data_IF_820365837768
#
_entry.id   IF_820365837768
#
_cell.length_a   1.000
_cell.length_b   1.000
_cell.length_c   1.000
_cell.angle_alpha   90.00
_cell.angle_beta   90.00
_cell.angle_gamma   90.00
#
_symmetry.space_group_name_H-M   'P 1'
#
loop_
_entity.id
_entity.type
_entity.pdbx_description
1 polymer ?
#
# COMPACT_ATOMS: atom_id res chain seq x y z
N UNK A 1 -25.69 -11.90 -21.97
CA UNK A 1 -24.47 -11.12 -20.78
C UNK A 1 -24.51 -10.26 -20.24
N UNK A 2 -25.47 -8.99 -19.56
CA UNK A 2 -24.41 -7.98 -19.35
C UNK A 2 -23.04 -7.62 -18.71
N UNK A 3 -22.77 -6.73 -19.81
CA UNK A 3 -21.25 -6.41 -19.81
C UNK A 3 -21.21 -5.37 -18.43
N UNK A 4 -21.22 -5.90 -17.43
CA UNK A 4 -20.44 -5.46 -16.23
C UNK A 4 -19.85 -3.88 -16.81
N UNK A 5 -20.24 -3.16 -16.67
CA UNK A 5 -19.35 -1.96 -16.82
C UNK A 5 -18.01 -1.60 -16.32
N UNK A 6 -17.28 -1.38 -16.50
CA UNK A 6 -15.62 -1.28 -15.72
C UNK A 6 -16.08 0.29 -14.78
N UNK A 7 -15.94 -0.25 -13.71
CA UNK A 7 -16.15 0.76 -12.64
C UNK A 7 -15.34 2.30 -12.81
N UNK A 8 -16.07 3.03 -12.89
CA UNK A 8 -15.10 4.52 -12.71
C UNK A 8 -14.60 4.77 -11.23
N UNK A 9 -13.43 5.17 -11.26
CA UNK A 9 -12.93 5.64 -10.07
C UNK A 9 -13.78 6.59 -8.99
N UNK A 10 -14.67 6.97 -9.22
CA UNK A 10 -15.42 8.05 -8.49
C UNK A 10 -16.01 6.65 -7.79
N UNK A 11 -16.63 5.23 -8.12
CA UNK A 11 -17.41 4.57 -7.51
C UNK A 11 -16.85 3.55 -6.53
N UNK A 12 -14.83 4.16 -6.30
CA UNK A 12 -14.20 3.23 -5.99
C UNK A 12 -13.86 3.85 -4.56
N UNK A 13 -12.94 3.22 -3.62
CA UNK A 13 -12.44 4.01 -2.36
C UNK A 13 -11.53 5.20 -2.41
N UNK A 14 -10.52 4.50 -4.11
CA UNK A 14 -9.60 5.74 -4.76
C UNK A 14 -10.43 6.69 -5.04
N UNK A 15 -11.50 6.68 -5.50
CA UNK A 15 -12.48 8.39 -5.85
C UNK A 15 -12.18 9.39 -4.80
N UNK A 16 -12.47 8.93 -3.55
CA UNK A 16 -12.40 9.67 -2.52
C UNK A 16 -11.16 9.75 -2.12
N UNK A 17 -10.19 9.61 -2.32
CA UNK A 17 -8.64 9.67 -2.31
C UNK A 17 -8.13 10.24 -3.06
N UNK A 18 -9.02 10.33 -4.11
CA UNK A 18 -8.07 11.07 -5.84
C UNK A 18 -9.09 12.39 -5.15
N UNK A 19 -10.42 12.99 -5.16
CA UNK A 19 -10.82 14.25 -4.57
C UNK A 19 -10.34 14.92 -3.26
N UNK A 20 -9.51 13.71 -2.41
CA UNK A 20 -8.61 14.53 -1.18
C UNK A 20 -7.60 15.31 -1.70
N UNK A 21 -6.80 15.02 -3.40
CA UNK A 21 -5.42 15.05 -3.16
C UNK A 21 -4.34 14.32 -2.90
N UNK A 22 -4.95 12.82 -2.68
CA UNK A 22 -3.67 11.93 -1.69
C UNK A 22 -3.17 11.18 -3.02
N UNK A 23 -4.04 10.84 -3.76
CA UNK A 23 -3.33 9.65 -4.67
C UNK A 23 -1.98 10.50 -6.26
N UNK A 24 -0.97 10.24 -5.41
CA UNK A 24 0.36 10.83 -6.20
C UNK A 24 0.99 9.56 -6.75
N UNK A 25 2.10 10.36 -8.45
CA UNK A 25 2.89 9.28 -8.53
C UNK A 25 2.58 8.12 -9.49
N UNK A 26 1.11 7.93 -9.64
CA UNK A 26 0.16 6.59 -10.07
C UNK A 26 0.94 6.26 -11.67
N UNK A 27 1.48 4.97 -11.14
CA UNK A 27 2.18 4.17 -12.17
C UNK A 27 0.79 2.86 -12.60
N UNK A 28 -0.38 2.66 -12.23
CA UNK A 28 -1.95 2.57 -12.74
C UNK A 28 -2.53 3.17 -11.94
N UNK A 29 -3.83 3.53 -12.52
CA UNK A 29 -4.67 3.80 -12.30
C UNK A 29 -6.29 4.01 -13.07
N UNK A 30 -6.32 2.29 -13.07
CA UNK A 30 -7.58 1.99 -13.89
C UNK A 30 -8.34 0.83 -13.15
N UNK A 31 -9.31 0.44 -14.28
CA UNK A 31 -10.24 -1.03 -13.70
C UNK A 31 -9.35 -2.04 -13.82
N UNK A 32 -9.37 -3.22 -12.97
CA UNK A 32 -8.94 -4.51 -13.26
C UNK A 32 -9.41 -5.69 -14.03
N UNK A 33 -9.14 -6.65 -14.39
CA UNK A 33 -10.00 -7.74 -14.89
C UNK A 33 -11.45 -8.04 -14.36
N UNK A 34 -11.18 -8.47 -13.21
CA UNK A 34 -11.88 -8.95 -12.24
C UNK A 34 -13.00 -7.79 -12.46
N UNK A 35 -14.62 -7.80 -12.23
CA UNK A 35 -15.53 -6.97 -12.51
C UNK A 35 -15.36 -6.11 -11.23
N UNK A 36 -16.14 -5.21 -11.34
CA UNK A 36 -16.19 -4.05 -9.91
C UNK A 36 -15.27 -4.06 -9.43
N UNK A 37 -13.67 -4.11 -9.98
CA UNK A 37 -12.75 -4.00 -9.06
C UNK A 37 -11.70 -2.92 -9.63
N UNK A 38 -10.18 -2.36 -9.30
CA UNK A 38 -10.22 -0.73 -9.64
C UNK A 38 -8.95 -1.12 -9.35
N UNK A 39 -7.50 -0.49 -9.86
CA UNK A 39 -6.62 -1.08 -9.58
C UNK A 39 -5.61 0.21 -9.26
N UNK A 40 -4.89 0.75 -8.25
CA UNK A 40 -3.70 1.48 -7.87
C UNK A 40 -2.80 1.03 -7.37
N UNK A 41 -1.57 1.75 -8.50
CA UNK A 41 -0.10 1.61 -8.04
C UNK A 41 0.35 3.62 -7.99
N UNK A 42 1.02 3.54 -6.87
CA UNK A 42 1.67 5.11 -6.89
C UNK A 42 1.76 5.56 -5.54
N UNK A 43 1.31 6.48 -5.31
CA UNK A 43 1.79 7.40 -3.58
C UNK A 43 0.57 7.64 -3.08
N UNK A 44 0.24 7.18 -1.78
CA UNK A 44 -0.79 7.80 -0.84
C UNK A 44 -0.24 9.24 -0.05
N UNK A 45 -0.43 10.63 0.06
CA UNK A 45 -0.25 11.41 0.73
C UNK A 45 -0.85 11.14 2.11
N UNK A 46 -0.02 11.15 3.02
CA UNK A 46 -0.83 10.85 4.35
C UNK A 46 -0.89 12.30 5.28
N UNK A 47 0.41 13.50 4.68
CA UNK A 47 0.18 14.34 5.41
C UNK A 47 0.41 15.74 4.67
N UNK A 48 -0.41 16.92 4.23
CA UNK A 48 0.51 17.70 3.91
C UNK A 48 0.78 19.00 4.35
N UNK A 49 1.96 19.86 3.44
CA UNK A 49 2.02 20.51 3.68
C UNK A 49 1.42 21.77 3.87
N UNK A 50 1.77 23.15 4.81
CA UNK A 50 1.20 24.26 4.93
C UNK A 50 0.92 24.63 3.79
N UNK A 51 0.29 25.43 2.62
CA UNK A 51 0.14 25.81 1.46
C UNK A 51 0.23 27.75 1.58
N UNK A 52 1.53 27.56 1.43
CA UNK A 52 1.98 29.00 0.69
C UNK A 52 1.64 29.83 -0.47
N UNK A 53 1.03 30.40 -0.57
CA UNK A 53 0.30 30.66 -2.32
C UNK A 53 0.22 29.77 -2.81
N UNK A 54 0.23 29.87 -4.22
CA UNK A 54 -0.83 29.37 -5.69
C UNK A 54 -0.06 28.37 -5.92
N UNK A 55 1.03 27.69 -5.25
CA UNK A 55 2.42 26.58 -5.62
C UNK A 55 1.76 25.03 -5.12
N UNK A 56 1.32 24.74 -6.06
CA UNK A 56 0.70 23.12 -5.53
C UNK A 56 2.22 22.53 -5.12
N UNK A 57 2.30 21.90 -3.15
CA UNK A 57 3.23 21.31 -2.47
C UNK A 57 3.28 20.35 -3.02
N UNK A 58 4.37 19.56 -2.91
CA UNK A 58 4.36 18.07 -2.71
C UNK A 58 3.72 17.87 -0.88
N UNK A 59 2.86 16.85 -0.70
CA UNK A 59 2.77 15.71 0.39
C UNK A 59 4.05 16.19 1.44
N UNK A 60 3.83 16.62 3.07
CA UNK A 60 5.00 16.42 3.57
C UNK A 60 5.49 15.30 3.65
N UNK A 61 4.64 13.85 3.61
CA UNK A 61 5.23 12.39 3.39
C UNK A 61 3.91 11.71 3.01
N UNK A 62 4.67 10.63 2.77
CA UNK A 62 3.25 9.27 1.81
C UNK A 62 3.68 8.15 2.08
N UNK A 63 2.92 6.93 2.27
CA UNK A 63 2.55 5.54 1.84
C UNK A 63 3.05 5.70 0.18
N UNK A 64 4.51 4.99 0.13
CA UNK A 64 4.66 4.79 -1.17
C UNK A 64 4.67 3.75 -1.60
N UNK A 65 5.09 3.81 -3.41
CA UNK A 65 5.07 2.60 -4.09
C UNK A 65 3.96 1.57 -3.64
N UNK A 66 2.79 2.38 -3.48
CA UNK A 66 1.07 1.33 -3.20
C UNK A 66 0.91 0.74 -4.38
N UNK A 67 0.58 -0.67 -3.99
CA UNK A 67 0.39 -1.53 -4.86
C UNK A 67 -1.58 -1.81 -4.08
N UNK A 68 -2.42 -1.55 -4.53
CA UNK A 68 -3.82 -1.45 -3.87
C UNK A 68 -4.80 -2.34 -5.10
N UNK A 69 -5.67 -3.04 -4.67
CA UNK A 69 -7.22 -3.60 -5.00
C UNK A 69 -8.25 -2.73 -4.52
N UNK A 70 -9.20 -2.20 -4.99
CA UNK A 70 -10.56 -1.44 -4.65
C UNK A 70 -11.73 -2.01 -5.32
N UNK A 71 -12.41 -2.44 -3.86
CA UNK A 71 -14.06 -3.17 -4.60
C UNK A 71 -14.86 -2.27 -4.44
N UNK A 72 -15.51 -1.71 -5.42
CA UNK A 72 -16.48 -0.71 -5.93
C UNK A 72 -18.00 -0.71 -5.40
N UNK A 73 -18.44 -2.10 -5.12
CA UNK A 73 -19.59 -3.01 -4.71
C UNK A 73 -19.59 -2.50 -2.99
N UNK A 74 -18.21 -2.39 -2.35
CA UNK A 74 -18.15 -1.67 -1.10
C UNK A 74 -17.59 -1.10 -0.73
N UNK A 75 -16.86 -0.23 -1.65
CA UNK A 75 -16.43 1.01 -1.43
C UNK A 75 -14.79 0.57 -0.92
N UNK A 76 -14.39 -0.67 -0.64
CA UNK A 76 -13.36 -0.66 0.18
C UNK A 76 -12.38 -1.32 -0.32
N UNK A 77 -10.98 -1.61 0.30
CA UNK A 77 -9.36 -1.88 0.05
C UNK A 77 -9.40 -3.31 0.37
N UNK A 78 -9.62 -4.76 -0.10
CA UNK A 78 -9.53 -5.84 0.55
C UNK A 78 -8.12 -6.02 0.89
N UNK A 79 -6.90 -5.63 -0.14
CA UNK A 79 -5.84 -5.54 0.10
C UNK A 79 -4.89 -4.77 -0.37
N UNK A 80 -3.72 -4.35 -0.03
CA UNK A 80 -2.87 -3.18 -0.05
C UNK A 80 -1.41 -3.77 0.46
N UNK A 81 -0.61 -3.12 -0.56
CA UNK A 81 1.18 -3.25 -0.24
C UNK A 81 1.86 -1.92 -0.38
N UNK A 82 2.52 -1.48 0.71
CA UNK A 82 3.08 -0.23 0.55
C UNK A 82 4.33 -0.08 1.53
N UNK A 83 5.07 1.19 1.45
CA UNK A 83 6.25 1.27 1.81
C UNK A 83 6.31 2.61 2.98
N UNK A 84 6.83 2.79 4.10
CA UNK A 84 6.75 3.64 4.71
C UNK A 84 8.34 4.08 5.17
N UNK A 85 8.81 5.61 5.12
CA UNK A 85 10.28 5.56 5.19
C UNK A 85 10.19 5.44 6.60
N UNK A 86 8.91 5.77 7.95
CA UNK A 86 9.09 5.49 8.96
C UNK A 86 8.07 4.73 10.02
N UNK A 87 8.30 4.11 10.49
CA UNK A 87 7.38 3.43 11.33
C UNK A 87 6.37 3.87 11.91
N UNK A 88 6.41 5.00 12.64
CA UNK A 88 5.84 6.26 13.36
C UNK A 88 4.46 6.36 12.27
N UNK A 89 4.54 6.79 11.18
CA UNK A 89 3.70 6.88 10.28
C UNK A 89 3.02 5.71 9.84
N UNK A 90 2.99 4.65 10.63
CA UNK A 90 1.80 3.96 10.20
C UNK A 90 0.63 4.20 11.12
N UNK A 91 0.00 4.65 12.03
CA UNK A 91 -0.37 5.48 12.69
C UNK A 91 -1.28 6.26 11.68
N UNK A 92 -0.89 6.78 11.36
CA UNK A 92 -1.02 7.91 10.09
C UNK A 92 -1.59 7.17 8.60
N UNK A 93 -0.77 6.81 8.46
CA UNK A 93 -1.72 5.38 7.39
C UNK A 93 -3.02 5.00 7.62
N UNK A 94 -2.80 4.34 8.71
CA UNK A 94 -4.38 3.61 9.16
C UNK A 94 -5.68 4.87 9.41
N UNK A 95 -5.22 5.73 9.90
CA UNK A 95 -6.19 6.70 9.81
C UNK A 95 -6.69 7.30 8.95
N UNK A 96 -5.56 7.48 7.54
CA UNK A 96 -6.31 7.70 6.15
C UNK A 96 -6.81 7.02 5.86
N UNK A 97 -6.52 5.34 5.96
CA UNK A 97 -7.31 4.36 5.29
C UNK A 97 -8.29 3.76 5.80
N UNK A 98 -8.68 4.12 7.16
CA UNK A 98 -9.74 3.84 8.11
C UNK A 98 -10.98 3.12 7.82
N UNK A 99 -11.43 4.09 6.76
CA UNK A 99 -12.78 4.23 5.89
C UNK A 99 -13.23 2.91 5.06
N UNK A 100 -11.96 2.90 4.52
CA UNK A 100 -11.67 1.87 3.22
C UNK A 100 -11.10 0.51 3.56
N UNK A 101 -10.68 0.82 4.69
CA UNK A 101 -10.29 -0.79 4.67
C UNK A 101 -11.33 -2.03 5.58
N UNK A 102 -11.24 -3.02 5.65
CA UNK A 102 -11.73 -4.63 5.75
C UNK A 102 -10.89 -5.10 7.15
N UNK A 103 -11.79 -5.94 8.23
CA UNK A 103 -11.10 -6.47 9.01
C UNK A 103 -10.13 -7.29 8.45
N UNK A 104 -10.68 -7.96 7.60
CA UNK A 104 -9.83 -9.25 7.34
C UNK A 104 -9.07 -9.01 6.21
N UNK A 105 -8.67 -8.24 5.38
CA UNK A 105 -8.00 -7.75 4.65
C UNK A 105 -6.30 -7.83 4.81
N UNK A 106 -5.84 -7.78 3.62
CA UNK A 106 -4.44 -8.19 3.75
C UNK A 106 -3.35 -6.96 2.94
N UNK A 107 -3.04 -6.70 4.51
CA UNK A 107 -2.62 -5.23 4.73
C UNK A 107 -0.94 -4.98 4.89
N UNK A 108 -0.08 -5.10 3.92
CA UNK A 108 1.21 -4.94 4.18
C UNK A 108 2.13 -3.97 3.97
N UNK A 109 2.94 -3.63 4.91
CA UNK A 109 3.62 -2.31 5.21
C UNK A 109 5.31 -2.69 5.03
N UNK A 110 6.03 -2.31 4.16
CA UNK A 110 7.18 -2.11 4.12
C UNK A 110 7.80 -1.20 4.72
N UNK A 111 8.43 -1.12 5.92
CA UNK A 111 9.45 -0.16 6.66
C UNK A 111 10.75 0.00 7.30
N UNK A 112 11.07 1.05 6.68
CA UNK A 112 12.51 1.58 6.31
C UNK A 112 13.02 1.40 7.67
N UNK A 113 12.78 1.36 8.76
CA UNK A 113 13.70 1.99 9.71
C UNK A 113 13.35 1.02 11.06
N UNK A 114 13.16 -0.48 10.74
CA UNK A 114 13.11 -1.16 11.82
C UNK A 114 14.20 -2.53 11.41
N UNK A 115 14.23 -3.45 12.65
CA UNK A 115 15.71 -4.42 12.69
C UNK A 115 15.29 -5.51 11.13
N UNK A 116 15.71 -5.45 10.32
CA UNK A 116 16.07 -6.41 9.47
C UNK A 116 15.47 -7.90 9.80
N UNK A 117 15.33 -7.99 11.08
CA UNK A 117 15.23 -9.74 11.31
C UNK A 117 14.03 -9.58 11.91
N UNK A 118 13.19 -8.59 12.06
CA UNK A 118 11.79 -8.47 12.77
C UNK A 118 10.89 -8.56 11.85
N UNK A 119 9.35 -9.20 12.14
CA UNK A 119 8.51 -8.23 11.42
C UNK A 119 7.34 -8.98 12.20
N UNK A 120 6.29 -7.74 11.93
CA UNK A 120 5.20 -7.39 13.36
C UNK A 120 3.92 -7.44 12.63
N UNK A 121 2.68 -7.83 13.62
CA UNK A 121 1.42 -7.32 13.48
C UNK A 121 0.86 -6.62 14.21
N UNK A 122 0.60 -5.49 13.46
CA UNK A 122 0.07 -3.84 14.21
C UNK A 122 -1.28 -3.80 14.02
N UNK A 123 -1.75 -3.72 15.21
CA UNK A 123 -3.58 -2.93 15.29
C UNK A 123 -3.29 -1.61 14.73
N UNK A 124 -4.04 -1.55 13.21
CA UNK A 124 -4.74 -0.40 12.85
C UNK A 124 -5.66 0.23 13.44
N UNK A 125 -6.20 1.82 13.59
CA UNK A 125 -7.31 2.31 13.51
C UNK A 125 -8.17 1.60 12.37
N UNK A 126 -9.85 1.32 13.61
CA UNK A 126 -10.85 0.76 12.36
C UNK A 126 -10.43 -0.93 12.29
N UNK A 127 -9.83 -1.25 12.93
CA UNK A 127 -9.96 -2.86 13.45
C UNK A 127 -9.35 -3.57 12.22
N UNK A 128 -8.54 -3.13 11.18
CA UNK A 128 -7.58 -3.54 10.29
C UNK A 128 -5.99 -4.48 10.96
N UNK A 129 -5.36 -5.34 10.45
CA UNK A 129 -3.96 -5.51 10.95
C UNK A 129 -2.76 -5.06 9.89
N UNK A 130 -1.94 -4.77 10.77
CA UNK A 130 -0.75 -4.02 9.55
C UNK A 130 -0.10 -5.48 9.35
N UNK A 131 0.96 -5.98 8.37
CA UNK A 131 1.91 -6.50 8.60
C UNK A 131 2.72 -6.01 8.09
N UNK A 132 3.67 -5.95 9.10
CA UNK A 132 5.08 -4.91 8.89
C UNK A 132 6.49 -5.54 8.52
N UNK A 133 7.04 -5.33 7.82
CA UNK A 133 8.29 -6.04 7.39
C UNK A 133 8.69 -5.21 6.85
N UNK A 134 11.00 -5.30 7.28
CA UNK A 134 11.90 -4.03 6.78
C UNK A 134 11.94 -4.03 5.09
N UNK A 135 12.13 -2.79 4.98
CA UNK A 135 12.97 -2.85 3.67
C UNK A 135 13.86 -1.91 3.60
N UNK A 136 15.06 -2.50 2.65
CA UNK A 136 16.30 -2.25 2.61
C UNK A 136 16.44 -1.32 1.53
N UNK A 137 17.30 -1.91 0.16
CA UNK A 137 17.35 -1.41 -1.13
C UNK A 137 16.66 -2.16 -2.12
N UNK A 138 15.31 -2.66 -1.88
CA UNK A 138 14.46 -3.70 -2.84
C UNK A 138 13.50 -2.39 -2.86
N UNK A 139 12.63 -3.26 -3.76
CA UNK A 139 11.44 -2.28 -4.33
C UNK A 139 9.81 -3.24 -3.59
N UNK A 140 8.60 -2.34 -3.04
CA UNK A 140 7.23 -2.98 -2.74
C UNK A 140 7.16 -4.17 -3.79
N UNK A 141 6.71 -3.69 -4.83
CA UNK A 141 6.70 -4.85 -6.07
C UNK A 141 7.75 -6.02 -6.23
N UNK A 142 9.07 -5.44 -5.66
CA UNK A 142 9.85 -7.02 -5.74
C UNK A 142 9.29 -7.78 -4.73
N UNK A 143 9.48 -7.39 -3.38
CA UNK A 143 9.10 -8.17 -1.87
C UNK A 143 8.10 -8.78 -1.55
N UNK A 144 6.61 -7.96 -2.40
CA UNK A 144 5.43 -8.92 -2.98
C UNK A 144 5.34 -9.99 -3.55
N UNK A 145 6.20 -9.75 -4.90
CA UNK A 145 6.34 -10.91 -5.72
C UNK A 145 7.09 -12.40 -4.95
N UNK A 146 8.20 -11.75 -4.11
CA UNK A 146 8.81 -13.12 -3.29
C UNK A 146 7.68 -13.62 -2.04
N UNK A 147 7.12 -12.40 -1.27
CA UNK A 147 6.43 -12.94 -0.27
C UNK A 147 5.05 -13.92 -1.07
N UNK A 148 4.74 -13.56 -1.76
CA UNK A 148 3.51 -13.87 -2.78
C UNK A 148 3.52 -15.47 -3.52
N UNK A 149 5.02 -15.70 -3.48
CA UNK A 149 5.58 -17.09 -4.19
C UNK A 149 5.54 -16.94 -5.83
N UNK A 150 5.29 -15.93 -6.11
CA UNK A 150 5.25 -14.90 -7.86
C UNK A 150 6.39 -14.84 -8.37
N UNK A 151 6.11 -16.03 -9.20
CA UNK A 151 7.80 -15.78 -10.12
C UNK A 151 7.62 -14.53 -11.22
N UNK A 152 8.58 -14.20 -11.90
CA UNK A 152 8.47 -12.88 -13.26
C UNK A 152 8.27 -13.56 -14.52
N UNK A 153 8.08 -14.89 -14.27
CA UNK A 153 7.92 -15.72 -15.82
C UNK A 153 6.23 -15.82 -15.33
N UNK A 154 5.82 -15.89 -14.56
CA UNK A 154 3.89 -15.98 -13.99
C UNK A 154 3.46 -14.64 -14.53
N UNK A 155 3.96 -13.51 -15.07
CA UNK A 155 3.28 -12.58 -15.09
C UNK A 155 4.26 -11.71 -16.08
N UNK A 156 4.65 -12.92 -16.72
CA UNK A 156 5.48 -11.68 -18.04
C UNK A 156 4.31 -11.18 -19.28
N UNK A 157 3.71 -11.93 -19.70
CA UNK A 157 3.01 -11.62 -20.66
C UNK A 157 1.34 -10.75 -20.17
N UNK A 158 1.43 -10.63 -18.97
CA UNK A 158 0.31 -10.06 -18.53
C UNK A 158 0.53 -8.75 -18.52
N UNK A 159 -1.21 -7.79 -18.63
CA UNK A 159 -0.70 -6.41 -18.89
C UNK A 159 -0.58 -5.75 -17.12
N UNK A 160 -0.90 -4.35 -17.46
CA UNK A 160 -0.27 -3.79 -16.45
C UNK A 160 -1.54 -4.27 -15.15
N UNK A 161 -2.78 -4.28 -15.17
CA UNK A 161 -3.98 -4.73 -14.66
C UNK A 161 -4.07 -5.97 -14.12
N UNK A 162 -4.14 -6.96 -15.18
CA UNK A 162 -3.55 -8.47 -14.98
C UNK A 162 -2.83 -8.80 -14.41
N UNK A 163 -1.40 -8.22 -14.25
CA UNK A 163 -0.28 -8.36 -13.30
C UNK A 163 -0.51 -7.91 -11.35
N UNK A 164 -1.31 -6.07 -11.75
CA UNK A 164 -1.89 -6.28 -9.81
C UNK A 164 -2.42 -7.12 -9.29
N UNK A 165 -3.66 -7.18 -10.28
CA UNK A 165 -4.97 -8.45 -9.78
C UNK A 165 -4.12 -9.46 -9.45
N UNK A 166 -3.10 -10.20 -10.50
CA UNK A 166 -2.79 -11.50 -9.85
C UNK A 166 -1.72 -11.79 -9.18
N UNK A 167 -0.82 -10.66 -8.21
CA UNK A 167 -0.34 -10.46 -7.21
C UNK A 167 -0.50 -10.14 -6.44
N UNK A 168 -1.98 -9.38 -6.19
CA UNK A 168 -2.36 -9.10 -5.08
C UNK A 168 -3.56 -10.17 -4.68
N UNK A 169 -3.86 -10.98 -5.73
CA UNK A 169 -4.96 -11.98 -5.15
C UNK A 169 -3.56 -13.35 -4.81
N UNK A 170 -2.79 -13.48 -5.22
CA UNK A 170 -1.63 -14.09 -4.38
C UNK A 170 -1.51 -13.78 -2.57
N UNK A 171 -0.69 -12.43 -2.66
CA UNK A 171 -0.97 -11.68 -1.68
C UNK A 171 -1.88 -12.05 -0.69
N UNK A 172 -3.29 -11.60 -0.77
CA UNK A 172 -4.42 -11.62 0.11
C UNK A 172 -4.23 -13.67 -0.23
N UNK A 173 -4.06 -14.30 -0.61
CA UNK A 173 -3.57 -15.80 -0.15
C UNK A 173 -2.68 -16.44 0.88
N UNK A 174 -1.35 -15.28 0.66
CA UNK A 174 0.09 -15.81 1.77
C UNK A 174 -0.35 -15.55 3.03
N UNK A 175 -0.34 -16.84 3.81
CA UNK A 175 -0.21 -16.58 5.33
C UNK A 175 0.97 -16.32 6.02
N UNK A 176 0.86 -14.71 6.74
CA UNK A 176 1.87 -13.97 7.43
C UNK A 176 1.36 -14.26 8.73
N UNK A 177 2.17 -15.40 9.91
CA UNK A 177 1.44 -15.45 11.13
C UNK A 177 3.34 -14.69 12.04
N UNK A 178 3.14 -12.99 11.79
CA UNK A 178 3.92 -12.60 12.34
C UNK A 178 3.67 -12.06 13.67
N UNK A 179 4.32 -12.08 14.88
CA UNK A 179 4.29 -11.59 16.29
C UNK A 179 3.48 -10.47 16.56
N UNK A 180 2.68 -10.45 17.81
CA UNK A 180 1.77 -9.11 17.79
C UNK A 180 2.96 -8.42 18.10
N UNK A 181 2.22 -6.65 17.99
CA UNK A 181 3.74 -5.74 19.09
C UNK A 181 2.30 -4.89 19.19
N UNK A 182 2.24 -3.99 20.26
CA UNK A 182 1.40 -2.63 20.20
C UNK A 182 1.87 -1.74 19.40
N UNK A 183 1.26 -0.48 18.72
CA UNK A 183 2.21 0.83 18.48
C UNK A 183 3.39 1.38 18.35
N UNK A 184 2.61 1.52 20.15
CA UNK A 184 3.95 1.96 20.87
C UNK A 184 5.04 1.39 21.25
N UNK A 185 5.22 0.25 21.61
CA UNK A 185 6.38 -0.86 21.29
C UNK A 185 6.92 -0.55 19.74
N UNK A 186 6.64 -0.75 19.21
CA UNK A 186 6.85 -0.90 17.62
C UNK A 186 7.52 0.69 17.20
N UNK A 187 7.00 1.95 17.72
CA UNK A 187 7.71 3.20 18.12
C UNK A 187 9.18 3.37 18.97
N UNK A 188 8.51 2.62 20.04
CA UNK A 188 9.63 2.58 21.16
C UNK A 188 10.95 1.40 20.12
N UNK A 189 10.52 1.19 19.42
CA UNK A 189 11.53 -0.50 18.88
C UNK A 189 12.50 0.30 17.38
N UNK A 190 11.71 0.76 16.70
CA UNK A 190 11.90 2.00 15.73
C UNK A 190 13.57 2.83 15.81
N UNK A 191 14.29 2.01 14.50
CA UNK A 191 15.72 2.38 13.94
C UNK A 191 15.77 3.99 13.85
N UNK A 192 16.69 4.19 13.47
CA UNK A 192 17.05 5.64 13.03
C UNK A 192 16.34 5.39 11.48
N UNK A 193 16.44 6.25 10.69
CA UNK A 193 15.87 6.49 9.44
C UNK A 193 17.08 5.90 8.49
N UNK A 194 17.18 5.44 7.64
CA UNK A 194 18.21 4.78 6.69
C UNK A 194 18.09 6.05 5.39
N UNK A 195 19.40 5.79 4.93
CA UNK A 195 19.28 6.85 3.64
C UNK A 195 19.33 5.32 2.25
N UNK A 196 17.74 5.01 1.86
CA UNK A 196 18.22 4.55 0.59
C UNK A 196 18.80 4.26 -0.25
N UNK A 197 19.71 5.72 -0.37
CA UNK A 197 21.12 5.98 -1.72
C UNK A 197 21.71 6.04 -1.17
N UNK A 198 22.56 5.77 -0.03
CA UNK A 198 23.58 5.71 0.62
C UNK A 198 24.61 5.08 -0.33
N UNK A 199 24.24 3.87 -0.91
CA UNK A 199 25.04 3.13 -1.50
C UNK A 199 24.91 2.79 -2.91
N UNK A 200 24.06 3.60 -3.62
CA UNK A 200 23.72 3.91 -4.78
C UNK A 200 24.68 4.19 -5.42
N UNK A 201 25.63 3.55 -6.48
CA UNK A 201 26.39 4.37 -7.62
C UNK A 201 25.89 5.76 -8.14
N UNK A 202 26.28 6.31 -8.24
CA UNK A 202 26.06 7.63 -8.87
C UNK A 202 26.28 7.72 -10.55
#
# INVERSE_FOLDING_TARGET
>A
MSTLTAPAISDTPFGTLAAQHRLHNAVLKEPLPAPGTFGFRGDIALAFQDQVADEARPPAYSLEQVLAVGDAARAKIPVLAGYLHNFAWLKDAGEVLADYLVPEGTYVFFVNNIDFLKTYSVALPGGATAKVLPLDESTVWKEVLELAGVEKTDVKKMSGPEKLEYVLAQLAATKMDYPAISYEDGVAAMEPVRNRNENRPV
#
